data_IF_975100839018
#
_entry.id   IF_975100839018
#
_cell.length_a   1.000
_cell.length_b   1.000
_cell.length_c   1.000
_cell.angle_alpha   90.00
_cell.angle_beta   90.00
_cell.angle_gamma   90.00
#
_symmetry.space_group_name_H-M   'P 1'
#
loop_
_entity.id
_entity.type
_entity.pdbx_description
1 polymer ?
#
# COMPACT_ATOMS: atom_id res chain seq x y z
N UNK A 1 -39.04 -1.82 51.23
CA UNK A 1 -37.83 -1.93 51.02
C UNK A 1 -36.75 -2.45 50.39
N UNK A 2 -37.28 -1.73 49.28
CA UNK A 2 -36.68 -2.22 47.98
C UNK A 2 -35.76 -1.17 46.82
N UNK A 3 -35.52 0.16 47.90
CA UNK A 3 -35.18 1.28 47.06
C UNK A 3 -33.60 1.12 47.00
N UNK A 4 -33.15 1.12 48.09
CA UNK A 4 -31.56 0.93 48.39
C UNK A 4 -30.97 0.20 47.34
N UNK A 5 -31.21 -0.92 47.02
CA UNK A 5 -30.54 -2.30 45.95
C UNK A 5 -30.70 -1.84 44.57
N UNK A 6 -31.49 -1.04 44.27
CA UNK A 6 -31.52 -0.11 42.46
C UNK A 6 -30.54 0.49 42.69
N UNK A 7 -30.70 1.66 43.33
CA UNK A 7 -29.26 2.64 43.79
C UNK A 7 -28.05 2.21 43.41
N UNK A 8 -27.39 1.40 43.85
CA UNK A 8 -26.27 0.57 43.90
C UNK A 8 -26.01 -0.24 42.82
N UNK A 9 -26.96 -0.84 42.02
CA UNK A 9 -26.93 -1.38 40.24
C UNK A 9 -26.80 -0.67 39.83
N UNK A 10 -27.40 0.64 39.73
CA UNK A 10 -27.00 2.01 38.52
C UNK A 10 -25.66 2.48 38.83
N UNK A 11 -24.88 2.67 40.30
CA UNK A 11 -24.11 3.10 40.31
C UNK A 11 -22.94 2.22 39.78
N UNK A 12 -23.08 0.93 39.57
CA UNK A 12 -22.47 0.06 39.46
C UNK A 12 -22.18 -0.43 37.96
N UNK A 13 -23.14 -0.31 36.71
CA UNK A 13 -23.27 -0.40 35.81
C UNK A 13 -22.54 1.44 35.01
N UNK A 14 -22.34 2.15 35.51
CA UNK A 14 -21.59 3.39 35.04
C UNK A 14 -20.16 3.40 35.36
N UNK A 15 -19.68 2.57 35.90
CA UNK A 15 -17.91 2.54 36.20
C UNK A 15 -17.36 0.74 35.09
N UNK A 16 -18.09 0.61 34.42
CA UNK A 16 -18.02 -0.63 33.33
C UNK A 16 -17.74 -0.18 32.44
N UNK A 17 -18.46 1.35 31.90
CA UNK A 17 -17.73 2.02 30.46
C UNK A 17 -16.67 2.75 29.95
N UNK A 18 -15.84 1.35 29.35
CA UNK A 18 -14.42 2.17 28.93
C UNK A 18 -14.84 3.13 27.97
N UNK A 19 -14.94 4.37 28.10
CA UNK A 19 -15.17 5.44 27.29
C UNK A 19 -13.77 5.96 26.19
N UNK A 20 -13.93 5.09 24.92
CA UNK A 20 -13.09 4.62 24.15
C UNK A 20 -13.32 6.13 23.24
N UNK A 21 -13.31 7.62 23.59
CA UNK A 21 -13.20 8.89 22.81
C UNK A 21 -11.75 8.64 21.32
N UNK A 22 -12.74 8.82 20.78
CA UNK A 22 -11.61 8.76 19.58
C UNK A 22 -10.89 10.13 19.35
N UNK A 23 -9.68 9.64 19.84
CA UNK A 23 -8.40 10.80 20.14
C UNK A 23 -8.25 11.48 19.03
N UNK A 24 -8.83 12.79 19.21
CA UNK A 24 -8.66 13.96 18.11
C UNK A 24 -7.30 14.61 18.86
N UNK A 25 -6.27 14.57 17.89
CA UNK A 25 -5.45 15.86 18.03
C UNK A 25 -4.85 16.51 17.47
N UNK A 26 -4.61 17.71 18.40
CA UNK A 26 -4.20 18.79 17.25
C UNK A 26 -2.88 19.53 17.98
N UNK A 27 -1.96 19.95 16.85
CA UNK A 27 -0.50 20.22 17.05
C UNK A 27 -0.15 20.44 15.65
N UNK A 28 1.26 20.79 15.43
CA UNK A 28 2.32 21.47 14.33
C UNK A 28 2.15 19.70 13.92
N UNK A 29 2.08 20.49 12.15
CA UNK A 29 2.98 19.56 11.31
C UNK A 29 3.69 20.40 10.73
N UNK A 30 4.36 18.74 9.85
CA UNK A 30 5.55 19.24 8.58
C UNK A 30 5.27 18.40 8.05
N UNK A 31 6.60 18.75 6.95
CA UNK A 31 6.73 17.48 6.29
C UNK A 31 7.52 17.36 5.28
N UNK A 32 8.20 16.09 5.09
CA UNK A 32 9.35 15.33 4.84
C UNK A 32 10.14 16.78 3.72
N UNK A 33 11.26 16.54 3.57
CA UNK A 33 12.19 17.22 2.53
C UNK A 33 12.50 16.25 1.16
N UNK A 34 12.14 16.81 0.13
CA UNK A 34 12.50 16.28 -1.14
C UNK A 34 13.63 15.01 -1.07
N UNK A 35 14.39 15.13 -0.19
CA UNK A 35 15.70 14.56 0.07
C UNK A 35 15.39 13.10 0.58
N UNK A 36 14.30 12.99 1.55
CA UNK A 36 13.58 11.55 2.71
C UNK A 36 13.33 10.68 1.36
N UNK A 37 13.20 10.89 0.26
CA UNK A 37 12.58 9.82 -1.31
C UNK A 37 13.80 8.88 -1.39
N UNK A 38 13.35 7.93 -1.49
CA UNK A 38 14.00 6.33 -1.33
C UNK A 38 14.68 6.03 0.12
N UNK A 39 14.75 7.30 1.17
CA UNK A 39 15.03 6.37 2.27
C UNK A 39 13.61 5.38 3.08
N UNK A 40 14.42 4.32 3.90
CA UNK A 40 13.78 3.18 4.73
C UNK A 40 13.17 4.45 5.75
N UNK A 41 11.79 4.22 6.28
CA UNK A 41 11.26 4.13 7.54
C UNK A 41 11.47 3.36 8.07
N UNK A 42 10.73 3.77 9.38
CA UNK A 42 10.96 2.79 10.35
C UNK A 42 9.27 1.56 10.65
N UNK A 43 8.96 1.44 9.35
CA UNK A 43 7.96 0.65 9.01
C UNK A 43 8.41 -0.32 8.06
N UNK A 44 9.64 0.00 7.28
CA UNK A 44 10.69 -0.84 6.32
C UNK A 44 10.46 -0.35 4.89
N UNK A 45 9.22 0.43 4.73
CA UNK A 45 8.91 0.57 3.88
C UNK A 45 9.61 2.03 3.18
N UNK A 46 9.94 1.94 1.94
CA UNK A 46 10.49 3.17 1.28
C UNK A 46 9.80 4.62 1.04
N UNK A 47 10.15 5.54 1.83
CA UNK A 47 9.54 7.13 1.64
C UNK A 47 9.41 7.56 0.10
N UNK A 48 8.30 8.09 0.03
CA UNK A 48 8.12 8.34 -1.06
C UNK A 48 7.28 9.85 -1.63
N UNK A 49 7.86 11.12 -1.63
CA UNK A 49 6.93 12.34 -1.76
C UNK A 49 5.88 12.76 -2.37
N UNK A 50 5.74 11.38 -3.39
CA UNK A 50 4.05 11.61 -4.00
C UNK A 50 3.03 10.31 -3.28
N UNK A 51 3.70 9.61 -2.61
CA UNK A 51 2.26 9.23 -1.43
C UNK A 51 1.48 10.00 -0.41
N UNK A 52 0.40 9.09 0.29
CA UNK A 52 -0.15 9.73 1.22
C UNK A 52 0.03 8.87 2.05
N UNK A 53 1.33 9.12 2.94
CA UNK A 53 1.77 8.95 4.26
C UNK A 53 2.19 9.92 4.87
N UNK A 54 2.59 9.44 5.94
CA UNK A 54 3.43 10.33 7.23
C UNK A 54 4.05 9.45 8.39
N UNK A 55 4.79 10.32 9.29
CA UNK A 55 5.14 10.27 10.48
C UNK A 55 4.28 10.43 11.68
N UNK A 56 4.49 9.24 12.54
CA UNK A 56 3.18 9.14 13.97
C UNK A 56 4.19 8.85 15.25
N UNK A 57 3.94 9.57 16.05
CA UNK A 57 5.01 9.07 17.44
C UNK A 57 4.29 7.42 17.86
N UNK A 58 2.89 7.69 17.69
CA UNK A 58 2.17 6.50 18.85
C UNK A 58 1.06 5.61 17.73
N UNK A 59 0.83 6.10 17.15
CA UNK A 59 -0.06 5.68 15.85
C UNK A 59 0.46 3.90 15.48
N UNK A 60 0.36 3.02 15.21
CA UNK A 60 0.24 1.92 14.73
C UNK A 60 0.79 2.23 13.35
N UNK A 61 1.62 1.60 12.99
CA UNK A 61 2.01 1.36 11.54
C UNK A 61 0.45 0.90 10.48
N UNK A 62 0.73 1.52 9.78
CA UNK A 62 -0.95 1.01 8.68
C UNK A 62 -2.23 2.10 9.11
N UNK A 63 -2.36 2.11 10.40
CA UNK A 63 -2.95 3.55 10.65
C UNK A 63 -3.40 4.66 9.81
N UNK A 64 -4.51 4.71 9.47
CA UNK A 64 -5.03 5.95 8.78
C UNK A 64 -5.30 6.77 8.95
N UNK A 65 -4.75 8.12 9.14
CA UNK A 65 -5.20 9.47 9.91
C UNK A 65 -5.62 10.54 8.74
N UNK A 66 -7.16 10.95 9.01
CA UNK A 66 -7.50 12.04 8.53
C UNK A 66 -6.63 13.22 9.08
N UNK A 67 -6.17 14.38 8.64
CA UNK A 67 -5.31 15.30 8.54
C UNK A 67 -5.92 16.09 8.54
N UNK A 68 -6.48 17.36 8.78
CA UNK A 68 -6.76 18.64 8.39
C UNK A 68 -6.58 20.19 9.01
N UNK A 69 -5.99 20.53 7.76
CA UNK A 69 -5.43 22.23 8.19
C UNK A 69 -6.17 22.82 8.87
N UNK A 70 -6.01 23.33 10.18
CA UNK A 70 -7.24 24.51 10.53
C UNK A 70 -7.29 26.00 10.19
N UNK A 71 -6.00 26.46 9.31
CA UNK A 71 -6.24 27.74 8.94
C UNK A 71 -6.94 27.50 7.36
N UNK A 72 -7.52 26.32 6.89
CA UNK A 72 -8.10 26.81 5.18
C UNK A 72 -8.80 25.81 5.70
N UNK A 73 -9.03 24.85 6.08
CA UNK A 73 -10.26 23.88 6.45
C UNK A 73 -10.17 22.36 5.56
N UNK A 74 -8.65 22.46 4.71
CA UNK A 74 -8.80 21.41 4.07
C UNK A 74 -8.17 20.03 4.37
N UNK A 75 -8.17 19.01 4.03
CA UNK A 75 -7.84 17.97 4.79
C UNK A 75 -7.17 16.44 3.61
N UNK A 76 -6.94 15.63 4.31
CA UNK A 76 -6.40 14.28 3.37
C UNK A 76 -6.52 13.07 4.11
N UNK A 77 -6.19 12.01 4.05
CA UNK A 77 -6.32 10.82 4.32
C UNK A 77 -4.89 10.44 4.25
N UNK A 78 -4.29 10.03 4.83
CA UNK A 78 -2.46 9.81 5.27
C UNK A 78 -2.39 8.29 5.91
N UNK A 79 -1.89 7.29 5.67
CA UNK A 79 -1.33 6.15 5.87
C UNK A 79 0.29 6.40 6.97
N UNK A 80 0.37 5.40 8.40
CA UNK A 80 1.08 5.73 9.19
C UNK A 80 2.50 4.74 8.87
N UNK A 81 3.46 5.44 8.36
CA UNK A 81 4.18 4.49 7.79
C UNK A 81 6.12 4.95 8.38
N UNK A 82 5.75 5.82 9.54
CA UNK A 82 7.48 6.19 10.09
C UNK A 82 6.85 6.72 11.32
N UNK A 83 7.95 7.10 11.96
CA UNK A 83 8.29 7.57 13.25
C UNK A 83 8.80 9.06 13.41
N UNK A 84 8.14 9.83 14.74
CA UNK A 84 8.38 10.44 14.81
C UNK A 84 7.02 11.53 14.52
N UNK A 85 7.19 12.72 14.47
CA UNK A 85 8.34 13.86 14.48
C UNK A 85 8.88 13.92 15.97
N UNK A 86 9.92 14.05 15.94
CA UNK A 86 11.32 14.63 17.64
C UNK A 86 11.26 15.78 17.74
N UNK A 87 10.72 17.03 16.27
CA UNK A 87 10.79 18.05 17.16
C UNK A 87 9.96 18.64 18.20
N UNK A 88 10.11 19.85 18.83
CA UNK A 88 8.90 19.99 19.34
C UNK A 88 7.77 20.74 19.51
N UNK A 89 7.02 20.26 19.61
CA UNK A 89 5.24 20.68 19.35
C UNK A 89 4.84 19.88 17.84
N UNK A 90 5.31 19.24 17.48
CA UNK A 90 5.31 18.87 16.05
C UNK A 90 4.44 17.15 16.36
N UNK A 91 3.29 16.98 16.07
CA UNK A 91 2.49 15.66 16.39
C UNK A 91 2.71 15.21 14.97
N UNK A 92 2.67 15.42 13.81
CA UNK A 92 2.61 14.89 12.64
C UNK A 92 3.95 15.25 11.40
N UNK A 93 4.68 14.60 11.03
CA UNK A 93 5.14 14.83 9.67
C UNK A 93 4.89 13.92 8.24
N UNK A 94 4.17 14.84 7.39
CA UNK A 94 3.51 14.51 5.71
C UNK A 94 4.53 14.06 5.04
N UNK A 95 3.98 13.47 3.86
CA UNK A 95 4.86 13.40 2.34
C UNK A 95 4.35 14.90 1.84
N UNK A 96 5.34 15.05 0.74
CA UNK A 96 5.29 16.24 0.04
C UNK A 96 3.88 16.14 -0.64
N UNK A 97 3.37 15.33 -1.10
CA UNK A 97 1.67 15.25 -1.59
C UNK A 97 0.89 15.60 -0.51
N UNK A 98 0.95 14.53 0.28
CA UNK A 98 -0.48 15.39 1.37
C UNK A 98 -0.14 16.64 1.90
N UNK A 99 0.67 17.12 2.44
CA UNK A 99 1.23 18.81 2.75
C UNK A 99 0.49 19.31 1.74
N UNK A 100 0.92 19.22 0.38
CA UNK A 100 0.11 19.75 -0.84
C UNK A 100 -1.56 19.62 -0.93
N UNK A 101 -2.02 18.79 -0.65
CA UNK A 101 -3.21 18.30 -0.47
C UNK A 101 -3.90 19.45 0.35
N UNK A 102 -3.28 19.58 1.58
CA UNK A 102 -4.08 20.21 2.33
C UNK A 102 -3.55 21.79 2.61
N UNK A 103 -2.60 21.92 1.67
CA UNK A 103 -2.29 23.70 0.88
C UNK A 103 -1.12 23.87 2.14
N UNK A 104 -0.34 23.57 2.74
CA UNK A 104 0.59 23.97 3.83
C UNK A 104 1.76 24.16 3.36
N UNK A 105 2.50 23.27 2.12
CA UNK A 105 3.28 24.18 1.05
C UNK A 105 4.57 25.28 1.87
N UNK A 106 3.50 25.94 1.75
CA UNK A 106 4.05 27.32 1.23
C UNK A 106 4.64 27.82 2.92
N UNK A 107 3.69 27.31 3.71
CA UNK A 107 3.78 27.90 5.33
C UNK A 107 5.30 26.78 6.06
N UNK A 108 5.35 25.96 4.92
CA UNK A 108 6.63 25.07 5.89
C UNK A 108 5.91 24.45 7.28
N UNK A 109 4.96 24.35 7.97
CA UNK A 109 4.93 24.19 9.29
C UNK A 109 3.10 24.76 9.27
N UNK A 110 2.33 23.96 9.35
CA UNK A 110 0.29 24.00 10.07
C UNK A 110 0.11 23.28 10.96
N UNK A 111 -0.62 24.24 11.64
CA UNK A 111 -1.69 23.69 12.85
C UNK A 111 -2.69 23.07 12.41
N UNK A 112 -2.81 21.53 12.49
CA UNK A 112 -3.26 20.62 12.09
C UNK A 112 -4.43 20.20 13.22
N UNK A 113 -5.84 19.23 12.87
CA UNK A 113 -6.52 18.20 13.95
C UNK A 113 -5.89 17.27 12.89
N UNK A 114 -5.83 15.97 13.68
CA UNK A 114 -5.52 14.33 13.46
C UNK A 114 -6.76 13.57 13.72
N UNK A 115 -7.23 13.16 13.37
CA UNK A 115 -8.12 11.77 13.27
C UNK A 115 -7.83 10.45 13.00
N UNK A 116 -8.26 9.75 14.08
CA UNK A 116 -7.88 8.30 13.10
C UNK A 116 -9.20 8.12 12.44
N UNK A 117 -8.82 6.92 11.52
CA UNK A 117 -9.96 6.58 10.11
C UNK A 117 -10.31 5.03 9.88
N UNK A 118 -11.22 4.50 10.53
CA UNK A 118 -11.40 2.98 10.46
C UNK A 118 -11.40 2.39 9.79
N UNK A 119 -12.20 3.13 8.51
CA UNK A 119 -12.76 2.42 6.77
C UNK A 119 -11.75 3.80 6.16
N UNK A 120 -10.82 3.78 5.35
CA UNK A 120 -10.47 5.03 4.32
C UNK A 120 -10.48 4.66 3.10
N UNK A 121 -11.23 3.53 2.66
CA UNK A 121 -11.80 3.41 1.47
C UNK A 121 -12.98 4.31 1.63
N UNK A 122 -12.81 5.21 0.40
CA UNK A 122 -14.03 6.12 0.48
C UNK A 122 -15.19 4.64 -0.54
N UNK A 123 -16.70 4.71 0.72
CA UNK A 123 -17.55 4.30 0.16
C UNK A 123 -17.88 4.64 -1.20
N UNK A 124 -17.17 3.59 -2.60
CA UNK A 124 -18.18 4.12 -3.81
C UNK A 124 -19.59 3.76 -3.44
N UNK A 125 -20.44 4.53 -3.21
CA UNK A 125 -22.33 4.21 -2.95
C UNK A 125 -22.11 3.01 -4.36
N UNK A 126 -22.42 2.10 -4.28
CA UNK A 126 -22.78 0.78 -4.81
C UNK A 126 -24.11 1.40 -5.23
N UNK A 127 -24.09 2.39 -6.56
CA UNK A 127 -25.55 2.29 -6.76
C UNK A 127 -26.11 0.99 -7.29
N UNK A 128 -27.28 0.78 -5.98
CA UNK A 128 -27.66 -0.74 -5.42
C UNK A 128 -28.88 -0.68 -6.86
N UNK A 129 -28.93 -0.47 -7.98
CA UNK A 129 -29.17 -0.92 -9.20
C UNK A 129 -28.10 -1.42 -9.93
N UNK A 130 -28.11 -3.10 -9.35
CA UNK A 130 -27.40 -4.20 -9.54
C UNK A 130 -28.55 -4.54 -10.90
N UNK A 131 -28.02 -4.64 -12.35
CA UNK A 131 -28.89 -5.02 -13.59
C UNK A 131 -29.91 -6.09 -13.25
N UNK A 132 -30.86 -7.14 -13.19
CA UNK A 132 -31.38 -7.84 -12.93
C UNK A 132 -31.13 -8.57 -14.26
N UNK A 133 -30.00 -9.57 -13.95
CA UNK A 133 -29.33 -10.66 -15.21
C UNK A 133 -31.01 -11.41 -15.22
N UNK A 134 -31.68 -11.05 -16.06
CA UNK A 134 -32.85 -12.05 -16.45
C UNK A 134 -32.04 -12.96 -17.51
N UNK A 135 -31.59 -14.28 -16.65
CA UNK A 135 -30.71 -15.54 -17.29
C UNK A 135 -32.27 -16.17 -18.07
N UNK A 136 -32.56 -15.41 -18.79
CA UNK A 136 -33.28 -16.07 -20.07
C UNK A 136 -32.94 -17.23 -20.45
N UNK A 137 -32.50 -18.99 -20.02
CA UNK A 137 -32.78 -20.00 -20.41
C UNK A 137 -33.39 -19.95 -22.04
N UNK A 138 -32.37 -19.76 -23.10
CA UNK A 138 -33.09 -20.03 -24.02
C UNK A 138 -33.11 -21.47 -24.44
N UNK A 139 -34.34 -21.71 -24.51
CA UNK A 139 -34.69 -23.62 -24.62
C UNK A 139 -34.06 -23.78 -26.20
N UNK A 140 -33.28 -23.16 -27.24
CA UNK A 140 -32.75 -23.64 -28.10
C UNK A 140 -31.51 -24.67 -27.85
N UNK A 141 -32.57 -26.26 -27.70
CA UNK A 141 -31.29 -27.09 -27.42
C UNK A 141 -30.31 -27.13 -28.81
N UNK A 142 -28.97 -27.15 -27.53
CA UNK A 142 -28.17 -26.78 -27.53
C UNK A 142 -27.23 -27.82 -28.66
N UNK A 143 -27.44 -28.31 -29.62
CA UNK A 143 -27.02 -29.07 -30.64
C UNK A 143 -25.31 -29.26 -30.43
N UNK A 144 -24.61 -29.93 -29.74
CA UNK A 144 -23.39 -30.13 -29.20
C UNK A 144 -22.81 -30.30 -30.82
N UNK A 145 -21.78 -29.94 -31.47
CA UNK A 145 -20.99 -30.70 -32.65
C UNK A 145 -20.58 -31.75 -32.58
N UNK A 146 -21.68 -32.83 -32.96
CA UNK A 146 -20.36 -34.33 -32.75
C UNK A 146 -19.47 -34.48 -33.92
N UNK A 147 -18.49 -33.45 -34.33
CA UNK A 147 -17.57 -33.49 -34.60
C UNK A 147 -16.30 -33.59 -34.28
N UNK A 148 -16.06 -34.49 -33.47
CA UNK A 148 -14.54 -35.25 -33.04
C UNK A 148 -14.55 -37.30 -33.49
N UNK A 149 -16.14 -36.92 -34.19
CA UNK A 149 -15.64 -38.57 -34.51
C UNK A 149 -14.40 -38.98 -35.66
N UNK A 150 -13.68 -39.57 -35.73
CA UNK A 150 -13.39 -40.94 -36.56
C UNK A 150 -12.38 -40.28 -37.53
N UNK A 151 -11.38 -40.55 -37.78
CA UNK A 151 -10.86 -41.00 -39.08
C UNK A 151 -10.35 -42.60 -39.27
N UNK A 152 -11.10 -43.23 -39.27
CA UNK A 152 -11.08 -44.67 -39.29
C UNK A 152 -9.12 -45.11 -40.64
N UNK A 153 -8.27 -45.55 -40.21
CA UNK A 153 -7.89 -46.37 -41.07
C UNK A 153 -7.31 -47.30 -40.48
N UNK A 154 -7.40 -48.20 -40.19
CA UNK A 154 -6.74 -49.37 -39.79
C UNK A 154 -5.64 -49.78 -39.99
N UNK A 155 -4.78 -50.47 -38.79
CA UNK A 155 -3.64 -51.03 -38.70
C UNK A 155 -3.69 -51.67 -37.22
N UNK A 156 -3.93 -52.82 -37.08
CA UNK A 156 -3.76 -53.83 -35.92
C UNK A 156 -2.21 -54.37 -35.76
N UNK A 157 -1.59 -54.57 -34.50
CA UNK A 157 -0.80 -55.93 -33.97
C UNK A 157 -0.36 -55.36 -32.63
N UNK A 158 -1.06 -55.60 -31.34
CA UNK A 158 -0.26 -56.15 -30.79
C UNK A 158 1.00 -56.08 -29.84
N UNK A 159 1.36 -55.01 -29.01
CA UNK A 159 1.59 -56.14 -27.21
C UNK A 159 1.53 -55.25 -25.89
N UNK A 160 0.58 -55.67 -25.60
CA UNK A 160 0.98 -55.87 -23.72
C UNK A 160 1.70 -54.92 -22.90
N UNK A 161 0.96 -54.46 -21.87
CA UNK A 161 1.13 -54.69 -20.52
C UNK A 161 2.16 -53.36 -19.47
N UNK A 162 0.86 -52.88 -18.59
CA UNK A 162 1.19 -52.48 -17.49
C UNK A 162 1.42 -50.88 -17.36
N UNK A 163 1.20 -50.22 -16.16
CA UNK A 163 0.08 -50.17 -14.93
C UNK A 163 1.04 -48.97 -14.25
N UNK A 164 0.31 -47.88 -13.66
CA UNK A 164 0.67 -47.07 -12.77
C UNK A 164 1.34 -45.84 -12.84
N UNK A 165 0.69 -44.48 -12.50
CA UNK A 165 0.65 -43.64 -11.39
C UNK A 165 1.77 -42.85 -11.30
N UNK A 166 1.73 -41.62 -11.70
CA UNK A 166 2.03 -40.90 -10.40
C UNK A 166 1.90 -39.21 -11.01
N UNK A 167 0.72 -39.02 -10.52
CA UNK A 167 0.66 -37.09 -10.46
C UNK A 167 1.97 -36.95 -9.23
N UNK A 168 2.85 -35.59 -9.72
CA UNK A 168 3.02 -34.78 -8.33
C UNK A 168 3.94 -33.78 -9.18
N UNK A 169 3.84 -32.35 -9.04
CA UNK A 169 5.12 -31.31 -8.83
C UNK A 169 6.32 -31.77 -9.52
N UNK A 170 6.62 -30.86 -10.70
CA UNK A 170 8.50 -30.45 -10.82
C UNK A 170 8.25 -29.61 -12.47
N UNK A 171 7.67 -28.66 -12.51
CA UNK A 171 8.09 -27.85 -13.84
C UNK A 171 7.53 -26.47 -14.05
N UNK A 172 8.12 -25.74 -12.71
CA UNK A 172 8.00 -24.18 -12.70
C UNK A 172 9.49 -23.81 -12.54
N UNK A 173 10.37 -25.07 -12.18
CA UNK A 173 11.68 -24.89 -11.57
C UNK A 173 12.11 -25.43 -13.14
N UNK A 174 12.75 -24.37 -14.33
CA UNK A 174 13.47 -24.66 -15.13
C UNK A 174 13.55 -23.77 -16.42
N UNK A 175 13.58 -22.33 -15.59
CA UNK A 175 13.97 -21.43 -16.78
C UNK A 175 15.35 -20.86 -16.05
N UNK A 176 16.06 -20.91 -16.13
CA UNK A 176 16.88 -20.81 -16.31
C UNK A 176 18.28 -21.15 -16.95
N UNK A 177 19.04 -20.45 -17.23
CA UNK A 177 20.73 -21.27 -18.46
C UNK A 177 19.96 -21.71 -19.80
N UNK A 178 20.63 -20.57 -20.34
CA UNK A 178 21.51 -20.85 -21.79
C UNK A 178 21.51 -19.58 -22.82
N UNK A 179 21.95 -18.40 -22.04
CA UNK A 179 23.09 -17.42 -22.83
C UNK A 179 23.96 -16.90 -21.88
N UNK A 180 25.45 -17.40 -21.79
CA UNK A 180 26.56 -16.67 -21.46
C UNK A 180 28.21 -17.31 -22.08
N UNK A 181 28.45 -16.18 -22.77
CA UNK A 181 29.71 -15.63 -23.58
C UNK A 181 29.94 -14.58 -24.31
N UNK A 182 30.19 -13.53 -23.46
CA UNK A 182 31.50 -12.71 -23.72
C UNK A 182 31.86 -12.03 -22.77
N UNK A 183 33.51 -12.64 -22.14
CA UNK A 183 33.79 -11.72 -21.05
C UNK A 183 34.43 -10.76 -21.83
N UNK A 184 34.53 -9.92 -20.96
CA UNK A 184 35.63 -8.44 -21.00
C UNK A 184 36.03 -7.76 -20.13
N UNK A 185 37.02 -8.15 -19.58
CA UNK A 185 38.24 -7.73 -18.22
C UNK A 185 38.31 -6.26 -17.68
N UNK A 186 39.11 -6.69 -16.74
CA UNK A 186 38.18 -5.32 -15.63
C UNK A 186 39.14 -4.34 -15.86
N UNK A 187 40.06 -4.03 -16.66
CA UNK A 187 41.28 -3.56 -16.40
C UNK A 187 41.12 -1.69 -17.72
N UNK A 188 39.41 -1.70 -18.23
CA UNK A 188 39.63 -0.66 -18.77
C UNK A 188 38.77 1.24 -18.67
N UNK A 189 38.48 0.66 -17.34
CA UNK A 189 37.34 2.23 -17.06
C UNK A 189 37.89 2.35 -15.77
N UNK A 190 39.42 2.92 -15.54
CA UNK A 190 39.73 3.56 -14.73
C UNK A 190 40.98 5.08 -15.24
N UNK A 191 40.66 5.66 -16.40
CA UNK A 191 41.36 6.03 -17.28
C UNK A 191 40.19 7.17 -17.91
N UNK A 192 39.05 7.67 -17.45
CA UNK A 192 38.34 8.45 -18.24
C UNK A 192 37.64 9.37 -17.13
N UNK A 193 37.88 9.26 -16.30
CA UNK A 193 37.45 10.66 -14.81
C UNK A 193 38.63 11.34 -14.18
N UNK A 194 39.72 11.68 -14.86
CA UNK A 194 40.59 12.20 -14.25
C UNK A 194 40.76 13.73 -14.96
N UNK A 195 40.77 13.83 -16.02
CA UNK A 195 40.77 15.13 -17.19
C UNK A 195 39.34 16.60 -16.80
N UNK A 196 38.47 16.48 -15.37
CA UNK A 196 37.66 17.01 -15.47
C UNK A 196 38.11 17.82 -14.71
N UNK A 197 39.01 17.84 -13.39
CA UNK A 197 39.26 18.61 -12.58
C UNK A 197 40.23 18.81 -12.66
N UNK A 198 40.43 20.09 -13.96
CA UNK A 198 41.35 20.83 -14.32
C UNK A 198 41.10 22.15 -14.88
N UNK A 199 40.15 22.57 -15.66
CA UNK A 199 39.65 23.66 -15.72
C UNK A 199 38.89 24.81 -15.34
N UNK A 200 38.25 24.76 -14.01
CA UNK A 200 37.68 25.68 -12.96
C UNK A 200 38.43 25.96 -11.69
N UNK A 201 39.87 26.69 -12.55
CA UNK A 201 40.80 27.14 -10.89
C UNK A 201 41.59 28.11 -11.55
N UNK A 202 40.92 29.00 -12.74
CA UNK A 202 41.97 30.23 -12.90
C UNK A 202 40.86 31.35 -13.17
N UNK A 203 40.48 32.18 -12.31
CA UNK A 203 40.32 33.62 -12.59
C UNK A 203 39.76 34.60 -11.21
N UNK A 204 40.89 35.03 -10.74
CA UNK A 204 40.95 35.95 -9.57
C UNK A 204 41.86 36.86 -10.04
N UNK A 205 41.45 37.93 -10.99
CA UNK A 205 41.84 39.06 -10.38
C UNK A 205 40.67 40.25 -11.41
#
# INVERSE_FOLDING_TARGET
MVTKSFITAILAIFSLVPCYGQKHQHGKASYYSKRATGARSASGQRIHHDSLTCAHRFYPFGTHLKVTNLSNGKSTIVKVIDRGPFGRGRIIDLSWKAAKEIGMIAQGVATVKVEMVENPIPYKPEDTKLPKIDFEVAETEYEFPNKWGTTDRNKENHHSSKKETNKITSKVINKTEHHKSKEVTKDELKKHNTDIAKSKGENHH
#
